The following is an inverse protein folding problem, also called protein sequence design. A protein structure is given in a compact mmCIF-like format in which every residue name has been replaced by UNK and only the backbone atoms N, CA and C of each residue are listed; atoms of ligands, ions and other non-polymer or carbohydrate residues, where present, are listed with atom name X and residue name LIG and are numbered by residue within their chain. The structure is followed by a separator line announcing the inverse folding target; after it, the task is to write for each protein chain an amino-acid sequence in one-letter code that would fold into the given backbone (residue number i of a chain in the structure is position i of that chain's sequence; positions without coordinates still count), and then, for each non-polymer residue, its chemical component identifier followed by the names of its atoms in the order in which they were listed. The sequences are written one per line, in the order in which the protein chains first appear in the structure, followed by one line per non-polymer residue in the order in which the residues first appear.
data_IF_539970605618
#
_entry.id   IF_539970605618
#
_cell.length_a   1.000
_cell.length_b   1.000
_cell.length_c   1.000
_cell.angle_alpha   90.00
_cell.angle_beta   90.00
_cell.angle_gamma   90.00
#
_symmetry.space_group_name_H-M   'P 1'
#
loop_
_entity.id
_entity.type
_entity.pdbx_description
1 polymer ?
#
# COMPACT_ATOMS: atom_id res chain seq x y z
N UNK A 1 -30.26 -5.65 -21.89
CA UNK A 1 -29.02 -6.49 -21.74
C UNK A 1 -28.82 -6.30 -20.11
N UNK A 2 -30.13 -7.25 -19.35
CA UNK A 2 -29.92 -6.62 -17.90
C UNK A 2 -30.95 -7.97 -16.92
N UNK A 3 -30.44 -9.74 -17.37
CA UNK A 3 -30.53 -10.61 -16.20
C UNK A 3 -29.33 -10.53 -15.28
N UNK A 4 -30.17 -10.81 -14.34
CA UNK A 4 -28.69 -10.99 -12.94
C UNK A 4 -28.34 -12.46 -13.63
N UNK A 5 -26.74 -12.52 -13.71
CA UNK A 5 -26.08 -13.74 -13.32
C UNK A 5 -26.52 -13.98 -12.43
N UNK A 6 -26.01 -15.65 -11.87
CA UNK A 6 -25.62 -16.51 -10.70
C UNK A 6 -24.12 -15.60 -10.31
N UNK A 7 -24.20 -15.58 -8.69
CA UNK A 7 -23.16 -15.08 -7.76
C UNK A 7 -22.08 -16.04 -8.37
N UNK A 8 -20.81 -14.84 -8.28
CA UNK A 8 -19.63 -15.46 -8.78
C UNK A 8 -18.97 -15.75 -7.23
N UNK A 9 -18.29 -16.49 -7.30
CA UNK A 9 -17.16 -16.61 -5.91
C UNK A 9 -15.85 -15.88 -6.28
N UNK A 10 -15.73 -14.59 -5.20
CA UNK A 10 -14.37 -13.84 -5.15
C UNK A 10 -13.60 -14.42 -4.06
N UNK A 11 -12.09 -15.20 -4.97
CA UNK A 11 -11.99 -15.59 -3.97
C UNK A 11 -10.30 -14.84 -4.01
N UNK A 12 -10.28 -14.49 -4.84
CA UNK A 12 -9.18 -13.49 -4.76
C UNK A 12 -9.15 -11.37 -5.70
N UNK A 13 -8.57 -10.36 -5.18
CA UNK A 13 -8.78 -9.64 -5.84
C UNK A 13 -9.79 -8.39 -5.21
N UNK A 14 -10.27 -7.28 -5.63
CA UNK A 14 -11.24 -6.48 -5.60
C UNK A 14 -11.90 -6.24 -7.07
N UNK A 15 -12.97 -6.49 -7.30
CA UNK A 15 -13.64 -6.51 -8.38
C UNK A 15 -13.62 -4.47 -8.96
N UNK A 16 -12.90 -4.64 -9.87
CA UNK A 16 -13.28 -3.13 -10.95
C UNK A 16 -14.82 -3.00 -11.00
N UNK A 17 -15.02 -1.70 -10.67
CA UNK A 17 -16.14 -1.20 -10.84
C UNK A 17 -17.45 -1.13 -9.84
N UNK A 18 -16.48 -2.16 -8.56
CA UNK A 18 -17.50 -2.42 -7.41
C UNK A 18 -17.17 -0.73 -6.92
N UNK A 19 -18.51 -0.05 -6.29
CA UNK A 19 -18.37 1.10 -5.54
C UNK A 19 -17.51 0.88 -3.96
N UNK A 20 -17.28 -0.29 -3.75
CA UNK A 20 -16.27 -0.39 -2.49
C UNK A 20 -14.87 -0.67 -2.91
N UNK A 21 -14.87 -1.02 -4.08
CA UNK A 21 -13.28 -1.34 -4.24
C UNK A 21 -12.40 -0.45 -4.01
N UNK A 22 -12.28 1.00 -4.43
CA UNK A 22 -11.45 2.23 -4.15
C UNK A 22 -11.13 2.57 -2.43
N UNK A 23 -12.25 2.14 -1.50
CA UNK A 23 -12.23 2.14 -0.43
C UNK A 23 -10.80 0.77 0.36
N UNK A 24 -11.45 -0.39 -0.03
CA UNK A 24 -11.04 -1.27 0.03
C UNK A 24 -9.32 -1.02 -0.43
N UNK A 25 -9.39 -0.39 -1.47
CA UNK A 25 -7.64 -0.38 -1.98
C UNK A 25 -6.76 0.08 -1.47
N UNK A 26 -7.18 1.41 -0.88
CA UNK A 26 -6.85 2.76 0.37
C UNK A 26 -6.40 1.81 1.33
N UNK A 27 -7.64 0.91 2.22
CA UNK A 27 -7.36 0.48 3.40
C UNK A 27 -6.41 -0.56 3.37
N UNK A 28 -5.68 -1.22 1.99
CA UNK A 28 -4.71 -1.91 2.07
C UNK A 28 -3.32 -1.54 1.99
N UNK A 29 -3.50 -0.34 1.09
CA UNK A 29 -2.07 1.11 1.59
C UNK A 29 -1.96 1.51 2.56
N UNK A 30 -2.72 1.90 3.31
CA UNK A 30 -2.46 2.50 4.80
C UNK A 30 -2.01 1.08 5.30
N UNK A 31 -2.61 0.04 5.62
CA UNK A 31 -2.20 -1.31 6.17
C UNK A 31 -0.90 -1.72 6.34
N UNK A 32 -0.06 -1.47 4.76
CA UNK A 32 1.32 -1.62 4.22
C UNK A 32 1.83 -0.36 5.01
N UNK A 33 1.18 0.91 4.79
CA UNK A 33 2.24 2.47 5.38
C UNK A 33 2.07 1.88 6.98
N UNK A 34 1.36 1.86 8.03
CA UNK A 34 1.74 1.72 9.12
C UNK A 34 2.46 0.43 9.68
N UNK A 35 2.58 -1.11 9.01
CA UNK A 35 3.67 -1.81 9.21
C UNK A 35 5.10 -1.53 8.44
N UNK A 36 5.08 -0.79 7.61
CA UNK A 36 6.38 -0.09 6.77
C UNK A 36 6.96 0.88 8.31
N UNK A 37 6.13 1.29 8.73
CA UNK A 37 6.29 2.86 10.15
C UNK A 37 7.20 2.24 11.07
N UNK A 38 6.31 0.24 12.13
CA UNK A 38 6.94 -0.27 12.24
C UNK A 38 7.82 -1.13 11.86
N UNK A 39 8.23 -1.31 10.74
CA UNK A 39 9.79 -2.15 10.40
C UNK A 39 10.82 -0.90 10.63
N UNK A 40 10.27 0.49 10.48
CA UNK A 40 11.46 1.56 10.66
C UNK A 40 11.99 1.60 12.06
N UNK A 41 11.25 1.90 12.92
CA UNK A 41 10.82 1.85 14.54
C UNK A 41 11.57 0.38 14.65
N UNK A 42 11.33 -0.27 14.41
CA UNK A 42 11.70 -1.91 14.89
C UNK A 42 13.31 -1.60 14.31
N UNK A 43 14.09 -1.44 14.09
CA UNK A 43 15.20 -0.98 12.82
C UNK A 43 15.54 -2.13 12.18
N UNK A 44 14.21 -2.62 11.47
CA UNK A 44 14.33 -4.05 10.56
C UNK A 44 14.68 -3.78 8.75
N UNK A 45 14.13 -2.47 9.12
CA UNK A 45 14.15 -1.72 8.00
C UNK A 45 14.60 0.26 7.82
N UNK A 46 15.80 0.06 7.41
CA UNK A 46 16.92 2.25 7.22
C UNK A 46 15.72 2.62 6.03
N UNK A 47 14.99 3.55 6.34
CA UNK A 47 14.80 4.57 5.49
C UNK A 47 15.71 5.33 4.44
N UNK A 48 15.68 5.76 3.18
CA UNK A 48 16.54 6.76 2.72
C UNK A 48 15.98 8.11 3.05
N UNK A 49 17.24 8.73 3.08
CA UNK A 49 16.98 9.94 3.41
C UNK A 49 17.75 10.91 2.72
N UNK A 50 16.60 12.18 2.39
CA UNK A 50 16.66 13.04 1.40
C UNK A 50 17.05 14.65 2.31
N UNK A 51 17.49 15.14 1.33
CA UNK A 51 17.74 16.14 1.38
C UNK A 51 19.07 16.70 1.86
N UNK A 52 20.06 17.82 2.36
CA UNK A 52 21.57 17.84 3.09
C UNK A 52 21.02 18.93 4.55
N UNK A 53 19.94 19.93 4.61
CA UNK A 53 19.68 20.15 5.60
C UNK A 53 18.25 19.99 5.98
N UNK A 54 17.92 19.78 7.10
CA UNK A 54 16.83 18.89 7.75
C UNK A 54 16.58 17.53 6.66
N UNK A 55 16.99 16.68 7.08
CA UNK A 55 16.73 15.30 6.12
C UNK A 55 15.73 14.89 6.33
N UNK A 56 14.75 14.51 5.19
CA UNK A 56 13.46 13.71 5.38
C UNK A 56 13.50 12.20 4.87
N UNK A 57 13.43 11.29 6.04
CA UNK A 57 13.37 9.55 5.90
C UNK A 57 12.12 9.54 5.08
N UNK A 58 12.33 8.66 4.44
CA UNK A 58 11.67 8.01 3.45
C UNK A 58 11.45 6.42 3.04
N UNK A 59 10.84 5.99 3.80
CA UNK A 59 10.55 4.34 3.20
C UNK A 59 9.92 3.71 2.55
N UNK A 60 9.06 4.29 1.80
CA UNK A 60 8.28 4.11 1.20
C UNK A 60 7.01 5.13 0.47
N UNK A 61 6.67 4.82 -0.79
CA UNK A 61 6.13 5.75 -1.69
C UNK A 61 5.11 4.63 -2.31
N UNK A 62 4.01 5.16 -2.38
CA UNK A 62 2.46 4.37 -3.34
C UNK A 62 1.79 5.53 -3.85
N UNK A 63 1.52 4.26 -5.18
CA UNK A 63 0.31 5.37 -5.62
C UNK A 63 -0.33 4.52 -6.50
N UNK A 64 -1.40 4.08 -6.48
CA UNK A 64 -2.34 2.66 -7.10
C UNK A 64 -1.76 1.83 -6.58
N UNK A 65 -1.52 1.12 -7.42
CA UNK A 65 -0.98 -0.55 -7.63
C UNK A 65 0.37 0.00 -7.10
N UNK A 66 0.80 0.46 -7.60
CA UNK A 66 2.45 0.46 -7.97
C UNK A 66 3.30 0.83 -6.06
N UNK A 67 3.99 -0.07 -5.39
CA UNK A 67 4.57 0.43 -4.54
C UNK A 67 6.29 0.48 -4.10
N UNK A 68 6.81 1.33 -4.38
CA UNK A 68 8.46 1.83 -4.05
C UNK A 68 8.87 1.39 -2.63
N UNK A 69 9.63 0.76 -2.28
CA UNK A 69 10.37 0.68 -1.15
C UNK A 69 11.89 1.17 -1.74
N UNK A 70 12.27 2.34 -0.48
CA UNK A 70 13.49 3.04 -0.30
C UNK A 70 14.42 2.59 0.88
N UNK A 71 15.17 2.02 0.84
CA UNK A 71 16.33 2.19 1.70
C UNK A 71 17.00 0.57 2.12
N UNK A 72 17.27 0.23 2.98
CA UNK A 72 18.20 -0.94 2.92
C UNK A 72 17.47 -1.75 3.70
N UNK A 73 17.53 -2.81 3.65
CA UNK A 73 17.03 -4.17 5.46
C UNK A 73 18.23 -4.32 6.11
N UNK A 74 17.77 -4.28 7.53
CA UNK A 74 19.07 -4.33 8.60
C UNK A 74 19.62 -5.60 8.24
#
# INVERSE_FOLDING_TARGET
NGIPTDEFPLERGLRQGNPLSPFLFLLAAEGLHVLMEAMVENHFFLGYSIGTQNPISVSHLQFADDTLLLGTKS
#
